data_IF_375572102058
#
_entry.id   IF_375572102058
#
_cell.length_a   1.000
_cell.length_b   1.000
_cell.length_c   1.000
_cell.angle_alpha   90.00
_cell.angle_beta   90.00
_cell.angle_gamma   90.00
#
_symmetry.space_group_name_H-M   'P 1'
#
loop_
_entity.id
_entity.type
_entity.pdbx_description
1 polymer ?
#
# COMPACT_ATOMS: atom_id res chain seq x y z
N UNK A 1 -18.56 47.94 -47.51
CA UNK A 1 -17.70 46.30 -48.23
C UNK A 1 -16.61 46.31 -47.19
N UNK A 2 -16.19 46.88 -46.23
CA UNK A 2 -14.82 46.64 -45.95
C UNK A 2 -15.38 46.22 -44.45
N UNK A 3 -16.54 47.10 -43.81
CA UNK A 3 -16.84 46.32 -42.91
C UNK A 3 -17.52 44.98 -42.28
N UNK A 4 -17.97 44.38 -43.62
CA UNK A 4 -18.71 43.20 -43.88
C UNK A 4 -17.32 42.32 -43.52
N UNK A 5 -15.91 42.68 -44.30
CA UNK A 5 -15.03 41.77 -43.81
C UNK A 5 -14.18 41.95 -42.35
N UNK A 6 -14.29 42.58 -42.00
CA UNK A 6 -13.65 43.15 -40.47
C UNK A 6 -14.58 41.99 -39.70
N UNK A 7 -16.13 42.10 -39.76
CA UNK A 7 -16.51 40.93 -39.20
C UNK A 7 -16.65 39.54 -39.14
N UNK A 8 -16.41 39.55 -40.68
CA UNK A 8 -16.03 37.63 -40.80
C UNK A 8 -14.81 37.62 -39.89
N UNK A 9 -13.63 37.96 -40.64
CA UNK A 9 -12.21 38.04 -40.03
C UNK A 9 -12.77 37.98 -37.94
N UNK A 10 -13.50 38.73 -37.82
CA UNK A 10 -13.81 39.05 -36.11
C UNK A 10 -14.23 37.42 -35.73
N UNK A 11 -15.15 36.88 -36.14
CA UNK A 11 -16.29 35.72 -35.89
C UNK A 11 -14.88 34.83 -35.90
N UNK A 12 -14.32 34.65 -37.34
CA UNK A 12 -13.43 33.51 -37.34
C UNK A 12 -12.16 33.25 -36.38
N UNK A 13 -11.75 34.46 -36.04
CA UNK A 13 -10.89 34.41 -34.73
C UNK A 13 -11.55 33.87 -33.15
N UNK A 14 -12.82 34.64 -33.53
CA UNK A 14 -13.24 33.88 -31.85
C UNK A 14 -13.54 32.42 -31.82
N UNK A 15 -14.13 32.12 -33.12
CA UNK A 15 -14.45 30.45 -33.78
C UNK A 15 -12.94 29.68 -33.20
N UNK A 16 -12.00 30.34 -34.00
CA UNK A 16 -10.40 29.84 -33.51
C UNK A 16 -10.01 29.14 -31.98
N UNK A 17 -10.42 30.57 -31.01
CA UNK A 17 -10.30 30.80 -29.90
C UNK A 17 -11.23 29.83 -28.78
N UNK A 18 -12.04 29.99 -29.57
CA UNK A 18 -13.09 29.09 -28.80
C UNK A 18 -12.63 27.19 -28.78
N UNK A 19 -12.37 27.03 -30.67
CA UNK A 19 -11.89 25.36 -30.19
C UNK A 19 -10.42 25.33 -29.35
N UNK A 20 -10.00 26.66 -29.34
CA UNK A 20 -8.51 26.34 -28.50
C UNK A 20 -9.13 26.41 -27.22
N UNK A 21 -9.74 27.01 -26.67
CA UNK A 21 -10.18 27.08 -25.04
C UNK A 21 -10.88 25.21 -24.63
N UNK A 22 -11.77 25.08 -25.69
CA UNK A 22 -12.27 23.37 -25.73
C UNK A 22 -11.19 22.43 -25.67
N UNK A 23 -10.27 22.22 -26.38
CA UNK A 23 -8.90 21.68 -26.54
C UNK A 23 -8.41 21.53 -25.57
N UNK A 24 -7.98 22.82 -24.64
CA UNK A 24 -7.18 22.76 -23.54
C UNK A 24 -8.66 21.72 -22.66
N UNK A 25 -9.34 22.86 -22.47
CA UNK A 25 -10.05 21.90 -21.29
C UNK A 25 -10.50 20.14 -21.14
N UNK A 26 -10.37 20.02 -22.52
CA UNK A 26 -10.66 18.13 -22.70
C UNK A 26 -9.00 17.92 -22.32
N UNK A 27 -7.91 18.10 -22.54
CA UNK A 27 -6.44 18.00 -22.33
C UNK A 27 -6.53 17.96 -20.79
N UNK A 28 -6.65 19.03 -20.16
CA UNK A 28 -6.31 19.14 -18.93
C UNK A 28 -7.76 18.32 -18.02
N UNK A 29 -9.09 17.75 -18.35
CA UNK A 29 -9.43 17.02 -17.99
C UNK A 29 -9.20 15.37 -18.41
N UNK A 30 -8.24 15.00 -19.45
CA UNK A 30 -7.64 14.01 -19.44
C UNK A 30 -6.11 13.77 -18.52
N UNK A 31 -5.79 14.71 -18.35
CA UNK A 31 -4.76 14.71 -17.57
C UNK A 31 -4.68 14.81 -15.66
N UNK A 32 -6.09 14.99 -15.49
CA UNK A 32 -6.82 15.16 -13.81
C UNK A 32 -7.70 13.41 -13.83
N UNK A 33 -8.17 12.94 -14.96
CA UNK A 33 -8.23 11.58 -14.80
C UNK A 33 -6.64 10.34 -14.60
N UNK A 34 -5.94 10.45 -15.67
CA UNK A 34 -4.69 10.14 -15.37
C UNK A 34 -4.00 10.00 -14.02
N UNK A 35 -4.05 11.11 -13.46
CA UNK A 35 -3.45 11.67 -12.40
C UNK A 35 -4.31 10.79 -11.46
N UNK A 36 -5.95 10.51 -11.23
CA UNK A 36 -6.88 10.26 -10.21
C UNK A 36 -6.20 8.17 -10.42
N UNK A 37 -6.48 7.99 -11.42
CA UNK A 37 -6.21 6.85 -12.09
C UNK A 37 -4.55 6.24 -11.48
N UNK A 38 -4.14 7.01 -11.61
CA UNK A 38 -2.45 6.24 -11.14
C UNK A 38 -2.53 6.44 -10.01
N UNK A 39 -2.96 7.21 -8.98
CA UNK A 39 -2.79 7.69 -7.55
C UNK A 39 -4.11 6.11 -6.76
N UNK A 40 -4.66 5.99 -7.41
CA UNK A 40 -5.66 4.54 -6.86
C UNK A 40 -5.01 3.15 -7.84
N UNK A 41 -4.23 3.18 -8.52
CA UNK A 41 -3.56 1.89 -8.93
C UNK A 41 -2.18 1.64 -7.98
N UNK A 42 -1.59 2.83 -8.05
CA UNK A 42 -0.53 2.61 -6.88
C UNK A 42 -1.04 2.63 -5.60
N UNK A 43 -1.93 2.82 -5.04
CA UNK A 43 -2.37 2.80 -3.74
C UNK A 43 -2.85 0.82 -3.49
N UNK A 44 -3.29 0.38 -4.68
CA UNK A 44 -3.64 -0.78 -4.55
C UNK A 44 -2.62 -1.57 -4.47
N UNK A 45 -1.26 -1.24 -5.28
CA UNK A 45 -0.09 -1.88 -5.10
C UNK A 45 0.17 -1.97 -4.08
N UNK A 46 0.41 -1.06 -3.41
CA UNK A 46 1.05 -0.85 -1.87
C UNK A 46 0.09 -1.72 -0.96
N UNK A 47 -0.95 -1.53 -1.09
CA UNK A 47 -1.89 -2.52 -0.37
C UNK A 47 -1.80 -3.94 -0.49
N UNK A 48 -1.39 -4.56 -1.70
CA UNK A 48 -1.19 -6.11 -2.15
C UNK A 48 0.50 -6.30 -1.27
N UNK A 49 1.46 -5.50 -1.60
CA UNK A 49 2.29 -5.79 -0.98
C UNK A 49 2.71 -5.33 0.47
N UNK A 50 1.70 -4.84 1.16
CA UNK A 50 2.10 -5.02 2.52
C UNK A 50 0.91 -6.36 3.42
N UNK A 51 0.30 -6.65 1.97
CA UNK A 51 -0.78 -7.77 3.12
C UNK A 51 0.12 -9.19 2.95
N UNK A 52 1.21 -8.41 1.40
CA UNK A 52 2.21 -10.10 1.31
C UNK A 52 3.44 -10.30 2.44
N UNK A 53 4.10 -8.82 3.08
CA UNK A 53 4.60 -9.21 3.96
C UNK A 53 3.95 -9.39 5.45
N UNK A 54 3.00 -8.74 5.80
CA UNK A 54 2.16 -9.20 7.09
C UNK A 54 1.52 -10.53 7.27
N UNK A 55 1.25 -11.06 6.02
CA UNK A 55 1.37 -12.62 5.84
C UNK A 55 2.97 -13.44 6.26
N UNK A 56 3.81 -13.17 5.74
CA UNK A 56 5.24 -13.84 5.56
C UNK A 56 5.88 -13.45 7.20
N UNK A 57 5.41 -12.31 7.49
CA UNK A 57 5.66 -11.81 9.27
C UNK A 57 5.18 -13.00 9.79
N UNK A 58 3.95 -13.00 10.00
CA UNK A 58 2.77 -14.23 10.62
C UNK A 58 3.35 -15.39 10.30
N UNK A 59 3.66 -15.69 9.10
CA UNK A 59 4.07 -17.38 9.06
C UNK A 59 5.24 -17.35 9.95
N UNK A 60 6.30 -16.76 9.72
CA UNK A 60 7.89 -16.54 10.45
C UNK A 60 7.75 -16.34 11.85
N UNK A 61 6.46 -15.55 12.59
CA UNK A 61 6.30 -16.01 13.92
C UNK A 61 5.47 -17.08 14.41
N UNK A 62 5.01 -17.74 13.62
CA UNK A 62 4.04 -19.10 14.13
C UNK A 62 5.29 -19.49 13.96
N UNK A 63 5.90 -20.09 13.24
CA UNK A 63 7.03 -20.99 13.04
C UNK A 63 7.95 -20.92 14.07
N UNK A 64 8.67 -19.81 14.83
CA UNK A 64 9.37 -19.78 15.92
C UNK A 64 8.67 -20.04 16.93
N UNK A 65 7.66 -19.40 16.71
CA UNK A 65 7.35 -19.99 17.95
C UNK A 65 6.74 -21.76 17.98
N UNK A 66 6.53 -22.65 17.02
CA UNK A 66 6.38 -23.90 17.45
C UNK A 66 8.05 -24.49 17.54
N UNK A 67 8.75 -23.76 17.07
CA UNK A 67 10.43 -24.21 16.95
C UNK A 67 10.67 -24.10 18.85
N UNK A 68 9.82 -22.83 19.37
CA UNK A 68 10.29 -22.62 20.35
C UNK A 68 8.92 -23.43 21.55
N UNK A 69 8.36 -24.40 20.81
CA UNK A 69 7.37 -25.19 21.42
C UNK A 69 6.15 -24.39 22.68
N UNK A 70 6.05 -23.39 22.00
CA UNK A 70 5.20 -22.59 23.11
C UNK A 70 3.44 -22.07 22.11
N UNK A 71 2.56 -22.38 23.40
CA UNK A 71 1.22 -22.58 23.28
C UNK A 71 0.66 -20.94 22.72
N UNK A 72 -0.02 -20.36 21.85
CA UNK A 72 -0.13 -18.66 21.72
C UNK A 72 -0.77 -18.33 22.80
N UNK A 73 -0.98 -18.73 23.93
CA UNK A 73 -1.66 -18.55 25.23
C UNK A 73 -0.41 -18.35 26.14
N UNK A 74 0.43 -18.59 26.11
CA UNK A 74 1.88 -18.71 26.99
C UNK A 74 2.48 -17.33 26.38
N UNK A 75 2.36 -17.20 24.80
CA UNK A 75 3.24 -16.06 24.40
C UNK A 75 2.31 -14.99 24.27
N UNK A 76 0.95 -14.98 24.69
CA UNK A 76 0.02 -13.41 24.98
C UNK A 76 0.44 -13.28 26.67
N UNK A 77 0.30 -14.54 27.18
CA UNK A 77 0.68 -14.00 28.68
C UNK A 77 2.22 -13.41 28.53
N UNK A 78 2.46 -13.59 28.47
CA UNK A 78 4.24 -13.29 28.36
C UNK A 78 4.64 -11.70 27.74
N UNK A 79 3.70 -11.24 26.82
CA UNK A 79 3.77 -10.01 26.45
C UNK A 79 2.23 -9.11 26.77
N UNK A 80 1.87 -9.84 27.55
CA UNK A 80 0.74 -9.18 28.13
C UNK A 80 -0.56 -8.40 27.12
N UNK A 81 -0.86 -9.40 26.21
CA UNK A 81 -1.65 -9.40 25.36
C UNK A 81 -2.97 -10.17 25.15
N UNK A 82 -3.48 -10.24 24.39
CA UNK A 82 -5.16 -11.39 24.07
C UNK A 82 -4.21 -12.38 23.04
N UNK A 83 -4.59 -13.56 23.44
CA UNK A 83 -4.61 -14.67 22.20
C UNK A 83 -4.98 -14.18 21.51
N UNK A 84 -5.95 -13.50 21.25
CA UNK A 84 -6.90 -13.12 19.41
C UNK A 84 -5.66 -12.39 18.93
N UNK A 85 -4.52 -11.40 19.81
CA UNK A 85 -3.77 -10.54 19.14
C UNK A 85 -2.43 -11.52 18.57
N UNK A 86 -2.25 -12.57 19.47
CA UNK A 86 -0.89 -13.56 18.70
C UNK A 86 -1.69 -14.06 17.64
N UNK A 87 -3.22 -14.82 17.72
CA UNK A 87 -3.35 -15.50 16.54
C UNK A 87 -3.79 -14.06 15.10
N UNK A 88 -4.28 -13.54 15.22
CA UNK A 88 -4.22 -12.25 14.05
C UNK A 88 -3.02 -11.80 13.41
N UNK A 89 -1.74 -11.86 14.43
CA UNK A 89 -0.19 -11.73 13.86
C UNK A 89 0.25 -12.94 13.36
N UNK A 90 -0.31 -13.88 13.51
CA UNK A 90 0.17 -15.04 12.90
C UNK A 90 -0.56 -15.60 11.98
N UNK A 91 -1.95 -15.00 11.24
CA UNK A 91 -2.60 -14.94 10.39
C UNK A 91 -2.44 -13.91 9.19
N UNK A 92 -1.95 -12.83 9.77
CA UNK A 92 -1.22 -11.99 8.93
C UNK A 92 -2.35 -10.97 8.78
N UNK A 93 -3.43 -10.86 9.60
CA UNK A 93 -4.70 -10.55 10.09
C UNK A 93 -4.53 -8.79 10.73
N UNK A 94 -3.55 -9.07 10.76
CA UNK A 94 -2.92 -7.50 12.09
C UNK A 94 -1.25 -7.62 12.45
N UNK A 95 -0.73 -6.78 12.34
CA UNK A 95 0.47 -6.64 12.62
C UNK A 95 1.08 -5.70 14.14
N UNK A 96 2.12 -6.95 14.93
CA UNK A 96 2.04 -6.63 16.07
C UNK A 96 2.78 -5.09 15.95
N UNK A 97 3.18 -4.26 17.15
CA UNK A 97 3.47 -2.86 17.11
C UNK A 97 4.92 -3.32 17.40
N UNK A 98 6.09 -2.34 17.00
CA UNK A 98 7.25 -2.39 17.50
C UNK A 98 7.87 -2.98 18.77
N UNK A 99 7.81 -2.66 19.67
CA UNK A 99 7.51 -2.88 21.34
C UNK A 99 7.36 -4.43 21.36
N UNK A 100 5.92 -5.23 20.63
CA UNK A 100 5.69 -6.56 20.48
C UNK A 100 5.80 -7.37 20.40
N UNK A 101 6.91 -6.46 18.61
CA UNK A 101 7.80 -7.32 18.22
C UNK A 101 9.51 -7.94 18.22
N UNK A 102 10.24 -6.64 19.21
CA UNK A 102 11.01 -6.88 19.68
C UNK A 102 10.44 -7.40 21.07
N UNK A 103 10.04 -7.79 22.13
CA UNK A 103 9.35 -8.68 22.83
C UNK A 103 9.31 -10.37 22.39
N UNK A 104 8.83 -10.44 21.00
CA UNK A 104 8.68 -11.55 20.26
C UNK A 104 9.66 -12.12 20.12
N UNK A 105 10.97 -11.45 19.24
CA UNK A 105 11.81 -11.45 19.44
C UNK A 105 12.90 -12.22 20.29
N UNK A 106 12.73 -11.39 21.35
CA UNK A 106 13.55 -11.83 22.74
C UNK A 106 13.01 -13.16 23.06
N UNK A 107 11.57 -13.59 22.67
CA UNK A 107 10.90 -14.53 23.41
C UNK A 107 11.17 -15.77 22.79
N UNK A 108 12.04 -15.77 21.20
CA UNK A 108 12.06 -16.61 20.26
C UNK A 108 13.42 -16.69 20.40
N UNK A 109 14.29 -16.37 21.11
CA UNK A 109 15.78 -16.03 20.92
C UNK A 109 16.11 -15.93 19.48
N UNK A 110 16.04 -14.67 18.88
CA UNK A 110 15.73 -14.29 17.55
C UNK A 110 16.31 -13.08 17.46
N UNK A 111 17.11 -12.27 16.28
CA UNK A 111 17.10 -10.75 16.26
C UNK A 111 15.67 -10.10 16.06
N UNK A 112 15.61 -9.08 15.87
CA UNK A 112 14.57 -8.34 15.65
C UNK A 112 14.81 -8.22 14.00
N UNK A 113 15.97 -8.41 13.46
CA UNK A 113 16.13 -8.16 12.16
C UNK A 113 16.24 -9.43 11.58
N UNK A 114 16.44 -10.59 12.02
CA UNK A 114 16.21 -11.90 11.55
C UNK A 114 14.51 -12.33 11.31
N UNK A 115 13.64 -11.59 12.07
CA UNK A 115 12.45 -11.86 12.16
C UNK A 115 11.73 -11.27 11.01
N UNK A 116 12.43 -9.75 10.83
CA UNK A 116 12.05 -9.15 9.75
C UNK A 116 12.75 -9.44 8.31
N UNK A 117 13.68 -10.16 8.50
CA UNK A 117 14.35 -10.64 6.63
C UNK A 117 13.26 -11.95 6.73
N UNK A 118 12.83 -12.49 7.11
CA UNK A 118 12.09 -13.87 7.30
C UNK A 118 10.68 -13.11 6.37
N UNK A 119 10.05 -12.55 6.77
CA UNK A 119 9.00 -11.48 6.40
C UNK A 119 9.43 -10.75 4.71
N UNK A 120 10.08 -10.59 4.33
CA UNK A 120 11.04 -9.71 3.27
C UNK A 120 11.47 -10.89 2.19
N UNK A 121 11.81 -12.00 2.70
CA UNK A 121 11.76 -13.67 1.70
C UNK A 121 10.83 -13.89 0.91
N UNK A 122 10.79 -13.38 -0.21
CA UNK A 122 9.56 -13.91 -1.43
C UNK A 122 9.84 -15.34 -1.71
N UNK A 123 9.09 -16.17 -1.49
CA UNK A 123 8.88 -17.62 -1.70
C UNK A 123 9.65 -17.65 -3.49
N UNK A 124 10.12 -16.94 -4.00
CA UNK A 124 10.45 -17.24 -5.35
C UNK A 124 12.48 -17.73 -5.10
N UNK A 125 12.92 -18.00 -4.11
CA UNK A 125 14.68 -18.07 -4.04
C UNK A 125 15.00 -19.30 -3.96
N UNK A 126 13.52 -20.46 -3.55
CA UNK A 126 14.02 -21.79 -3.68
C UNK A 126 14.37 -22.39 -4.62
#
# INVERSE_FOLDING_TARGET
MYATGVIIILVAVLYVLFWIAVSAGIVYLFILIVKVLKKYVNSKEVREEKKAVAKSLGEALKENRIRCQMTQEFVAETLGVSRQSVSKWENGSSDPNTSNLIALSKLYKISPEELLECATRTPEED
#
